data_IF_752040310087
#
_entry.id   IF_752040310087
#
_cell.length_a   1.000
_cell.length_b   1.000
_cell.length_c   1.000
_cell.angle_alpha   90.00
_cell.angle_beta   90.00
_cell.angle_gamma   90.00
#
_symmetry.space_group_name_H-M   'P 1'
#
loop_
_entity.id
_entity.type
_entity.pdbx_description
1 polymer ?
#
# COMPACT_ATOMS: atom_id res chain seq x y z
N UNK A 1 17.62 -29.57 -15.61
CA UNK A 1 18.38 -28.56 -15.90
C UNK A 1 19.24 -27.96 -14.59
N UNK A 2 18.56 -27.16 -13.65
CA UNK A 2 18.97 -26.67 -12.40
C UNK A 2 19.86 -27.86 -11.35
N UNK A 3 18.79 -29.11 -11.08
CA UNK A 3 19.53 -30.29 -10.45
C UNK A 3 20.37 -30.83 -11.16
N UNK A 4 20.56 -31.07 -12.32
CA UNK A 4 21.72 -31.47 -13.42
C UNK A 4 22.54 -30.31 -12.96
N UNK A 5 22.85 -29.01 -13.55
CA UNK A 5 24.38 -28.36 -12.85
C UNK A 5 24.48 -28.64 -11.61
N UNK A 6 23.82 -28.93 -10.53
CA UNK A 6 24.17 -28.43 -9.62
C UNK A 6 24.99 -29.72 -9.05
N UNK A 7 24.31 -31.24 -9.93
CA UNK A 7 25.53 -32.22 -9.95
C UNK A 7 25.72 -32.48 -9.99
N UNK A 8 26.63 -31.92 -11.54
CA UNK A 8 27.76 -31.62 -12.14
C UNK A 8 28.62 -30.47 -11.21
N UNK A 9 28.29 -30.23 -10.95
CA UNK A 9 29.00 -29.26 -9.48
C UNK A 9 29.23 -27.73 -10.96
N UNK A 10 28.24 -27.25 -11.23
CA UNK A 10 28.44 -26.22 -12.14
C UNK A 10 28.11 -25.03 -11.87
N UNK A 11 27.26 -25.12 -10.68
CA UNK A 11 26.47 -23.97 -9.87
C UNK A 11 27.64 -22.79 -9.41
N UNK A 12 28.43 -23.36 -9.53
CA UNK A 12 29.40 -22.00 -9.09
C UNK A 12 30.69 -21.37 -9.75
N UNK A 13 29.98 -21.31 -11.30
CA UNK A 13 30.03 -21.08 -12.22
C UNK A 13 29.00 -19.47 -12.75
N UNK A 14 29.42 -18.46 -12.80
CA UNK A 14 28.98 -17.18 -13.01
C UNK A 14 27.88 -17.33 -13.70
N UNK A 15 28.70 -17.66 -15.25
CA UNK A 15 27.89 -17.91 -16.45
C UNK A 15 26.69 -18.93 -16.34
N UNK A 16 26.60 -20.05 -15.56
CA UNK A 16 26.01 -21.09 -15.68
C UNK A 16 24.72 -20.83 -14.43
N UNK A 17 25.01 -19.78 -13.58
CA UNK A 17 23.86 -19.57 -12.68
C UNK A 17 23.22 -18.57 -12.85
N UNK A 18 24.14 -17.68 -14.07
CA UNK A 18 23.17 -16.74 -14.57
C UNK A 18 21.75 -16.79 -15.94
N UNK A 19 22.81 -18.24 -16.39
CA UNK A 19 21.96 -18.88 -17.64
C UNK A 19 20.43 -19.48 -16.88
N UNK A 20 20.52 -20.31 -15.50
CA UNK A 20 19.84 -20.28 -14.81
C UNK A 20 18.76 -19.62 -14.26
N UNK A 21 19.25 -18.58 -13.95
CA UNK A 21 18.35 -17.19 -13.25
C UNK A 21 17.46 -16.64 -13.99
N UNK A 22 17.93 -16.10 -15.16
CA UNK A 22 16.84 -15.63 -16.17
C UNK A 22 16.05 -16.76 -16.91
N UNK A 23 16.01 -18.18 -17.32
CA UNK A 23 15.65 -19.14 -17.57
C UNK A 23 14.39 -19.24 -16.25
N UNK A 24 14.51 -19.29 -15.03
CA UNK A 24 13.42 -19.64 -14.19
C UNK A 24 12.89 -18.29 -14.05
N UNK A 25 13.24 -17.04 -14.07
CA UNK A 25 12.45 -15.84 -14.02
C UNK A 25 11.62 -15.73 -15.32
N UNK A 26 12.43 -16.72 -16.38
CA UNK A 26 11.29 -16.26 -17.92
C UNK A 26 10.26 -17.01 -17.78
N UNK A 27 10.54 -18.65 -16.95
CA UNK A 27 9.16 -19.44 -16.73
C UNK A 27 7.82 -18.56 -16.25
N UNK A 28 6.51 -18.79 -16.85
CA UNK A 28 5.43 -18.75 -16.46
C UNK A 28 5.01 -19.18 -14.65
N UNK A 29 5.15 -19.96 -13.98
CA UNK A 29 5.57 -20.24 -12.88
C UNK A 29 6.49 -19.27 -11.86
N UNK A 30 6.99 -18.47 -12.61
CA UNK A 30 7.78 -17.33 -11.50
C UNK A 30 7.01 -16.63 -11.14
N UNK A 31 5.68 -16.17 -11.76
CA UNK A 31 4.70 -15.44 -11.13
C UNK A 31 4.20 -15.42 -9.97
N UNK A 32 4.44 -16.78 -9.29
CA UNK A 32 4.43 -16.66 -7.84
C UNK A 32 5.47 -15.87 -7.00
N UNK A 33 6.55 -15.78 -7.49
CA UNK A 33 6.99 -14.79 -6.87
C UNK A 33 6.80 -13.20 -6.85
N UNK A 34 6.26 -12.92 -7.64
CA UNK A 34 5.38 -11.62 -7.21
C UNK A 34 4.18 -11.96 -6.32
N UNK A 35 3.46 -12.92 -6.91
CA UNK A 35 2.30 -13.51 -5.99
C UNK A 35 2.54 -13.27 -4.36
N UNK A 36 3.61 -14.35 -4.29
CA UNK A 36 3.60 -15.03 -2.96
C UNK A 36 4.67 -14.28 -2.13
N UNK A 37 5.75 -14.24 -2.42
CA UNK A 37 6.37 -13.15 -1.47
C UNK A 37 5.73 -11.39 -1.49
N UNK A 38 5.76 -11.12 -2.48
CA UNK A 38 5.15 -9.74 -2.79
C UNK A 38 3.97 -9.13 -1.79
N UNK A 39 2.48 -10.59 -1.85
CA UNK A 39 1.80 -10.27 -1.00
C UNK A 39 2.33 -10.55 0.26
N UNK A 40 3.21 -11.35 1.23
CA UNK A 40 3.72 -11.58 2.34
C UNK A 40 4.49 -10.38 2.81
N UNK A 41 5.09 -10.11 2.11
CA UNK A 41 6.09 -8.86 2.24
C UNK A 41 5.53 -7.45 2.67
N UNK A 42 4.20 -7.55 1.70
CA UNK A 42 3.44 -6.02 1.71
C UNK A 42 2.21 -6.69 2.67
N UNK A 43 2.15 -7.26 3.12
CA UNK A 43 1.03 -7.54 4.21
C UNK A 43 -0.67 -7.56 3.26
N UNK A 44 -0.61 -7.98 1.72
CA UNK A 44 -1.50 -8.01 1.58
C UNK A 44 -2.45 -8.97 1.02
N UNK A 45 -2.15 -10.21 1.86
CA UNK A 45 -3.42 -11.42 1.92
C UNK A 45 -4.37 -10.57 3.40
N UNK A 46 -4.45 -9.93 3.77
CA UNK A 46 -5.30 -9.57 4.64
C UNK A 46 -6.53 -8.62 3.99
N UNK A 47 -6.03 -7.98 2.58
CA UNK A 47 -7.21 -7.72 2.15
C UNK A 47 -8.56 -8.57 1.63
N UNK A 48 -8.56 -9.44 1.78
CA UNK A 48 -9.33 -10.41 1.88
C UNK A 48 -10.70 -10.01 3.27
N UNK A 49 -9.53 -9.71 4.25
CA UNK A 49 -10.59 -9.71 5.33
C UNK A 49 -11.30 -7.89 5.61
N UNK A 50 -10.25 -7.48 4.86
CA UNK A 50 -10.83 -6.29 5.55
C UNK A 50 -12.10 -5.53 4.65
N UNK A 51 -12.97 -4.98 5.17
CA UNK A 51 -14.37 -4.94 4.92
C UNK A 51 -14.56 -3.06 4.86
N UNK A 52 -14.41 -2.43 3.97
CA UNK A 52 -14.69 -0.98 4.42
C UNK A 52 -16.14 -1.00 4.89
N UNK A 53 -16.04 -0.06 5.91
CA UNK A 53 -17.50 0.37 6.09
C UNK A 53 -18.38 0.97 5.29
N UNK A 54 -19.23 0.81 5.03
CA UNK A 54 -20.33 0.79 3.48
C UNK A 54 -20.78 2.89 4.26
N UNK A 55 -21.02 2.86 5.39
CA UNK A 55 -21.97 4.19 5.75
C UNK A 55 -20.76 5.16 5.07
N UNK A 56 -19.17 4.92 4.96
CA UNK A 56 -17.95 6.11 4.72
C UNK A 56 -17.68 5.62 3.69
N UNK A 57 -17.32 4.81 3.18
CA UNK A 57 -16.95 3.90 1.96
C UNK A 57 -18.30 3.13 0.90
N UNK A 58 -19.19 3.71 0.53
CA UNK A 58 -19.99 3.03 0.15
C UNK A 58 -20.00 2.52 -1.58
N UNK A 59 -19.07 3.04 -1.83
CA UNK A 59 -18.68 2.40 -3.68
C UNK A 59 -17.52 1.83 -3.59
N UNK A 60 -17.08 1.48 -2.37
CA UNK A 60 -15.84 0.55 -1.89
C UNK A 60 -16.51 -0.89 -1.45
N UNK A 61 -17.76 -0.91 -0.30
CA UNK A 61 -17.98 -1.93 0.50
C UNK A 61 -19.36 -2.60 -0.54
N UNK A 62 -20.16 -1.99 -1.31
CA UNK A 62 -20.91 -2.19 -2.23
C UNK A 62 -20.65 -2.99 -3.58
N UNK A 63 -19.41 -3.30 -4.24
CA UNK A 63 -19.38 -3.38 -5.24
C UNK A 63 -19.42 -5.39 -5.06
N UNK A 64 -19.93 -5.95 -4.32
CA UNK A 64 -20.33 -7.19 -4.39
C UNK A 64 -21.36 -7.61 -5.78
N UNK A 65 -22.07 -6.26 -6.22
CA UNK A 65 -23.33 -6.44 -7.43
C UNK A 65 -22.71 -6.18 -8.33
N UNK A 66 -21.40 -5.49 -8.74
CA UNK A 66 -20.96 -4.84 -9.80
C UNK A 66 -20.05 -5.96 -10.04
N UNK A 67 -20.13 -7.28 -11.15
CA UNK A 67 -18.95 -8.19 -11.96
C UNK A 67 -17.74 -8.08 -11.15
N UNK A 68 -17.36 -8.03 -9.62
CA UNK A 68 -16.07 -8.32 -9.15
C UNK A 68 -16.01 -7.04 -7.91
N UNK A 69 -14.53 -7.64 -7.39
CA UNK A 69 -14.24 -6.84 -5.86
C UNK A 69 -13.53 -5.78 -6.41
N UNK A 70 -13.10 -4.93 -5.87
CA UNK A 70 -12.42 -3.60 -6.07
C UNK A 70 -10.92 -4.40 -5.14
N UNK A 71 -11.14 -4.99 -4.09
CA UNK A 71 -9.99 -5.65 -3.53
C UNK A 71 -9.02 -6.57 -4.29
N UNK A 72 -10.16 -7.11 -4.83
CA UNK A 72 -8.91 -8.11 -6.22
C UNK A 72 -8.65 -7.12 -7.12
N UNK A 73 -8.89 -6.23 -7.35
CA UNK A 73 -8.27 -5.40 -8.79
C UNK A 73 -6.81 -4.77 -7.99
N UNK A 74 -6.76 -4.33 -6.62
CA UNK A 74 -6.20 -3.80 -5.72
C UNK A 74 -4.86 -4.93 -5.63
N UNK A 75 -5.26 -5.89 -5.43
CA UNK A 75 -4.19 -7.20 -5.55
C UNK A 75 -3.63 -7.17 -6.83
N UNK A 76 -4.65 -7.68 -7.66
CA UNK A 76 -3.79 -7.92 -9.51
C UNK A 76 -3.29 -6.39 -9.94
N UNK A 77 -3.32 -5.11 -9.51
CA UNK A 77 -2.78 -3.85 -10.18
C UNK A 77 -1.21 -4.27 -9.05
N UNK A 78 -1.19 -4.70 -7.96
CA UNK A 78 0.00 -4.98 -7.32
C UNK A 78 0.73 -6.07 -7.70
N UNK A 79 0.30 -7.21 -8.02
CA UNK A 79 0.57 -8.50 -8.82
C UNK A 79 1.43 -7.85 -9.54
N UNK A 80 0.57 -7.16 -10.55
CA UNK A 80 1.21 -6.81 -12.25
C UNK A 80 2.28 -6.17 -11.61
N UNK A 81 2.18 -4.67 -11.23
CA UNK A 81 3.61 -3.86 -10.87
C UNK A 81 4.51 -4.21 -10.34
N UNK A 82 4.55 -5.38 -9.42
CA UNK A 82 6.09 -5.80 -8.98
C UNK A 82 6.62 -7.03 -10.08
N UNK A 83 5.62 -8.06 -10.61
CA UNK A 83 6.13 -8.80 -11.34
C UNK A 83 6.83 -8.23 -12.59
N UNK A 84 6.39 -7.04 -13.37
CA UNK A 84 6.77 -5.83 -14.27
C UNK A 84 8.83 -5.62 -13.67
N UNK A 85 8.71 -5.20 -12.07
CA UNK A 85 9.80 -4.89 -12.06
C UNK A 85 10.81 -6.31 -11.54
N UNK A 86 10.49 -7.19 -11.25
CA UNK A 86 11.07 -8.68 -10.61
C UNK A 86 12.08 -9.11 -12.10
N UNK A 87 10.14 -9.83 -12.68
CA UNK A 87 10.94 -10.50 -14.01
C UNK A 87 10.96 -9.38 -15.31
N UNK A 88 10.76 -8.28 -15.10
CA UNK A 88 11.33 -7.58 -16.07
C UNK A 88 12.68 -7.06 -15.85
N UNK A 89 13.19 -7.89 -15.55
CA UNK A 89 14.81 -7.27 -14.66
C UNK A 89 14.85 -5.28 -14.76
N UNK A 90 13.78 -4.68 -14.24
CA UNK A 90 13.35 -3.34 -13.87
C UNK A 90 14.40 -3.25 -12.70
N UNK A 91 14.46 -1.59 -12.87
CA UNK A 91 15.29 -0.97 -11.54
C UNK A 91 14.04 -0.98 -10.16
N UNK A 92 15.03 -1.69 -9.33
CA UNK A 92 14.27 -1.88 -7.87
C UNK A 92 13.41 -0.57 -7.09
N UNK A 93 14.26 0.61 -7.84
CA UNK A 93 14.11 2.01 -7.32
C UNK A 93 12.30 2.35 -7.90
N UNK A 94 11.78 1.88 -9.32
CA UNK A 94 10.53 2.05 -9.77
C UNK A 94 9.60 1.64 -8.89
N UNK A 95 10.25 0.02 -7.85
CA UNK A 95 8.82 -0.35 -6.84
C UNK A 95 8.46 1.01 -5.76
N UNK A 96 9.67 2.63 -5.56
CA UNK A 96 9.17 3.61 -4.75
C UNK A 96 8.87 4.29 -5.90
N UNK A 97 9.21 4.59 -6.96
CA UNK A 97 8.67 5.89 -8.16
C UNK A 97 8.55 5.39 -9.22
N UNK A 98 8.14 4.60 -9.66
CA UNK A 98 7.88 3.91 -10.83
C UNK A 98 6.31 4.71 -11.21
N UNK A 99 6.27 5.56 -12.31
CA UNK A 99 5.40 6.19 -13.05
C UNK A 99 4.54 5.82 -13.95
N UNK A 100 4.04 4.35 -13.22
CA UNK A 100 2.79 3.96 -13.82
C UNK A 100 2.12 2.39 -12.93
N UNK A 101 1.10 2.13 -13.41
CA UNK A 101 0.48 1.09 -12.97
C UNK A 101 -0.50 0.40 -13.32
N UNK A 102 -1.09 -0.27 -13.13
CA UNK A 102 -1.56 -1.38 -14.48
C UNK A 102 -3.37 -1.72 -13.82
N UNK A 103 -4.16 -0.98 -14.86
CA UNK A 103 -5.24 -0.26 -14.10
C UNK A 103 -6.65 -1.53 -15.64
N UNK A 104 -7.63 -1.69 -14.99
CA UNK A 104 -8.64 -2.34 -15.34
C UNK A 104 -9.93 -0.76 -15.46
N UNK A 105 -10.79 -0.83 -16.29
CA UNK A 105 -11.70 0.31 -16.11
C UNK A 105 -12.35 0.74 -14.63
N UNK A 106 -12.56 0.23 -14.11
CA UNK A 106 -13.28 -0.27 -12.08
C UNK A 106 -11.84 0.68 -11.06
N UNK A 107 -10.99 0.01 -11.53
CA UNK A 107 -9.68 1.03 -10.67
C UNK A 107 -9.47 1.88 -10.98
N UNK A 108 -9.15 2.47 -12.54
CA UNK A 108 -9.13 3.25 -13.03
C UNK A 108 -10.15 4.70 -12.83
N UNK A 109 -11.36 4.44 -12.69
CA UNK A 109 -12.45 5.16 -12.08
C UNK A 109 -11.86 5.23 -10.33
N UNK A 110 -11.34 4.47 -9.66
CA UNK A 110 -11.58 4.44 -8.54
C UNK A 110 -10.19 5.72 -8.34
N UNK A 111 -9.22 5.67 -9.28
CA UNK A 111 -8.16 6.43 -8.80
C UNK A 111 -8.67 8.16 -9.87
N UNK A 112 -9.43 8.05 -10.61
CA UNK A 112 -10.25 9.33 -11.03
C UNK A 112 -8.81 8.91 -12.77
N UNK A 113 -8.64 7.78 -13.38
CA UNK A 113 -7.76 8.03 -14.15
C UNK A 113 -8.92 7.88 -15.10
N UNK A 114 -8.68 8.50 -16.54
CA UNK A 114 -9.71 8.37 -17.57
C UNK A 114 -8.65 7.90 -18.58
N UNK A 115 -9.93 7.32 -19.56
CA UNK A 115 -10.06 6.71 -20.98
C UNK A 115 -8.99 4.65 -20.59
N UNK A 116 -9.70 4.58 -19.46
CA UNK A 116 -9.46 2.98 -19.60
C UNK A 116 -10.61 2.65 -19.91
N UNK A 117 -10.78 1.21 -20.52
CA UNK A 117 -12.22 0.77 -20.47
C UNK A 117 -12.10 -0.62 -20.34
N UNK A 118 -13.24 -1.51 -19.84
CA UNK A 118 -13.22 -2.46 -20.08
C UNK A 118 -12.40 -3.25 -18.43
N UNK A 119 -12.41 -4.92 -18.39
CA UNK A 119 -12.27 -5.73 -17.35
C UNK A 119 -10.65 -6.17 -17.12
N UNK A 120 -10.02 -5.83 -18.81
CA UNK A 120 -8.42 -6.32 -18.89
C UNK A 120 -7.85 -5.00 -17.96
N UNK A 121 -6.70 -5.31 -17.39
CA UNK A 121 -5.43 -4.83 -16.93
C UNK A 121 -4.65 -4.61 -18.00
N UNK A 122 -4.37 -3.37 -18.15
CA UNK A 122 -3.48 -2.62 -18.96
C UNK A 122 -2.16 -1.51 -18.11
N UNK A 123 -1.16 -1.93 -18.77
CA UNK A 123 -0.07 -0.89 -18.21
C UNK A 123 -0.55 0.63 -18.47
N UNK A 124 -0.56 1.66 -17.78
CA UNK A 124 -0.89 2.59 -17.56
C UNK A 124 -0.05 4.04 -17.11
N UNK A 125 0.30 4.73 -17.57
CA UNK A 125 1.21 6.03 -17.41
C UNK A 125 0.45 6.56 -16.73
N UNK A 126 1.30 6.85 -15.24
CA UNK A 126 0.28 8.18 -14.25
C UNK A 126 1.00 9.31 -14.65
N UNK A 127 -0.08 10.29 -14.65
CA UNK A 127 -0.14 12.12 -14.46
C UNK A 127 0.19 12.54 -12.82
N UNK A 128 -0.17 11.63 -12.02
CA UNK A 128 0.19 11.86 -10.75
C UNK A 128 0.83 11.57 -9.88
N UNK A 129 2.06 12.35 -9.36
CA UNK A 129 3.51 11.83 -8.74
C UNK A 129 3.28 11.36 -7.66
N UNK A 130 1.89 11.48 -7.08
CA UNK A 130 1.55 11.00 -5.44
C UNK A 130 1.46 9.75 -5.45
N UNK A 131 0.54 8.96 -6.98
CA UNK A 131 0.51 8.19 -6.64
C UNK A 131 1.43 7.14 -7.59
N UNK A 132 2.64 7.49 -7.29
CA UNK A 132 3.98 6.93 -8.07
C UNK A 132 4.49 5.76 -7.39
N UNK A 133 4.77 4.36 -7.58
CA UNK A 133 5.34 4.11 -6.51
C UNK A 133 4.24 2.82 -5.77
N UNK A 134 4.69 1.40 -4.74
CA UNK A 134 3.83 1.29 -4.05
C UNK A 134 2.91 1.65 -3.31
N UNK A 135 3.21 3.09 -2.20
CA UNK A 135 3.08 3.94 -1.20
C UNK A 135 1.76 4.64 -2.31
N UNK A 136 1.29 4.65 -3.36
CA UNK A 136 0.46 5.70 -4.01
C UNK A 136 -0.59 4.00 -4.39
N UNK A 137 -0.34 3.10 -4.00
CA UNK A 137 -1.62 1.88 -4.54
C UNK A 137 -2.68 1.95 -3.31
N UNK A 138 -4.10 1.65 -3.71
CA UNK A 138 -4.99 1.50 -2.58
C UNK A 138 -4.72 0.27 -1.84
N UNK A 139 -4.16 -0.56 -2.36
CA UNK A 139 -4.10 -2.16 -2.00
C UNK A 139 -2.93 -1.89 -0.36
N UNK A 140 -2.31 -1.16 -0.70
CA UNK A 140 -0.82 -0.98 0.32
C UNK A 140 -1.43 0.34 1.20
N UNK A 141 -2.21 1.21 1.04
CA UNK A 141 -2.88 2.26 1.65
C UNK A 141 -4.37 1.99 2.57
N UNK A 142 -4.81 0.82 1.87
CA UNK A 142 -6.19 -0.27 2.80
C UNK A 142 -5.68 -0.84 3.65
N UNK A 143 -4.59 -1.81 3.71
CA UNK A 143 -3.85 -2.87 4.52
C UNK A 143 -3.40 -2.01 5.61
N UNK A 144 -3.12 -0.64 5.77
CA UNK A 144 -2.59 0.26 6.40
C UNK A 144 -3.37 1.47 7.14
N UNK A 145 -4.96 0.68 7.03
CA UNK A 145 -5.95 1.69 7.72
C UNK A 145 -6.55 1.29 8.25
N UNK A 146 -7.75 1.78 9.01
CA UNK A 146 -8.53 1.25 9.19
C UNK A 146 -10.00 1.06 8.51
N UNK A 147 -11.05 -0.01 9.01
CA UNK A 147 -12.56 0.16 7.89
C UNK A 147 -12.85 1.00 7.28
N UNK A 148 -12.75 2.03 8.84
CA UNK A 148 -13.72 3.26 8.77
C UNK A 148 -12.88 4.67 8.52
N UNK A 149 -11.64 5.00 8.77
CA UNK A 149 -10.52 5.45 8.48
C UNK A 149 -9.50 5.66 8.06
N UNK A 150 -8.47 6.56 7.83
CA UNK A 150 -7.32 6.22 7.74
C UNK A 150 -6.38 6.48 9.35
N UNK A 151 -5.79 6.06 9.44
CA UNK A 151 -4.26 5.75 10.14
C UNK A 151 -3.02 6.78 10.12
N UNK A 152 -2.23 7.30 10.46
CA UNK A 152 -1.03 7.79 10.18
C UNK A 152 -0.52 6.96 11.05
N UNK A 153 -0.84 6.25 12.41
CA UNK A 153 0.38 5.20 13.01
C UNK A 153 -0.10 4.13 12.57
N UNK A 154 -0.66 3.33 11.78
CA UNK A 154 -0.75 2.16 11.06
C UNK A 154 0.62 2.11 9.64
N UNK A 155 -0.09 3.81 9.20
CA UNK A 155 0.27 3.73 7.47
C UNK A 155 1.99 3.97 8.23
N UNK A 156 2.51 4.62 8.99
CA UNK A 156 3.94 5.08 9.57
C UNK A 156 4.43 3.66 10.18
N UNK A 157 4.12 2.93 10.56
CA UNK A 157 4.32 1.94 11.37
C UNK A 157 4.52 1.05 10.13
N UNK A 158 3.66 0.80 9.25
CA UNK A 158 3.69 -0.46 7.92
C UNK A 158 5.18 0.33 7.08
N UNK A 159 5.00 1.29 6.64
CA UNK A 159 6.36 1.95 6.17
C UNK A 159 7.36 1.59 6.85
N UNK A 160 7.91 1.36 8.21
CA UNK A 160 9.07 1.06 8.91
C UNK A 160 9.29 -0.46 9.06
N UNK A 161 8.23 -1.08 9.09
CA UNK A 161 8.08 -2.75 8.98
C UNK A 161 8.40 -2.88 7.50
N UNK A 162 7.69 -2.89 6.69
CA UNK A 162 7.62 -3.65 5.18
C UNK A 162 8.88 -2.91 4.38
N UNK A 163 8.84 -1.40 4.57
CA UNK A 163 9.73 -0.41 3.60
C UNK A 163 11.14 -0.41 3.91
N UNK A 164 11.53 -0.13 5.59
CA UNK A 164 12.76 -0.11 5.54
C UNK A 164 13.36 -1.20 6.51
N UNK A 165 12.83 -2.35 6.61
CA UNK A 165 13.11 -3.43 7.60
C UNK A 165 13.22 -2.85 8.92
N UNK A 166 12.65 -1.68 9.89
CA UNK A 166 12.87 -1.49 10.64
C UNK A 166 11.45 -1.26 12.02
N UNK A 167 11.20 -2.31 12.02
CA UNK A 167 9.71 -2.55 12.49
C UNK A 167 9.45 -1.42 13.97
N UNK A 168 8.60 -0.77 14.16
CA UNK A 168 8.44 -0.05 15.55
C UNK A 168 8.24 -0.88 16.65
N UNK A 169 8.60 -0.50 17.91
CA UNK A 169 8.59 -1.34 19.59
C UNK A 169 7.06 -1.33 19.33
N UNK A 170 6.22 -2.31 19.69
CA UNK A 170 5.02 -2.55 20.30
C UNK A 170 4.97 -2.00 21.45
N UNK A 171 3.36 -1.06 21.09
CA UNK A 171 2.77 0.15 21.93
C UNK A 171 3.25 -0.21 23.41
N UNK A 172 3.37 0.00 25.18
CA UNK A 172 3.38 -0.01 26.00
C UNK A 172 1.74 -0.38 26.37
N UNK A 173 1.70 -1.89 27.39
CA UNK A 173 0.48 -1.99 27.40
C UNK A 173 -0.57 -0.91 27.83
N UNK A 174 -1.98 -0.99 27.87
CA UNK A 174 -2.74 -0.03 28.33
C UNK A 174 -2.93 1.04 28.23
N UNK A 175 -1.72 1.50 26.53
CA UNK A 175 -2.25 2.61 25.85
C UNK A 175 -3.67 2.99 25.17
N UNK A 176 -4.39 4.17 25.91
CA UNK A 176 -5.40 4.45 25.21
C UNK A 176 -5.65 4.87 23.92
N UNK A 177 -6.85 4.32 23.12
CA UNK A 177 -7.01 4.75 21.71
C UNK A 177 -6.66 6.05 21.99
N UNK A 178 -6.45 7.14 20.41
CA UNK A 178 -6.95 7.99 20.39
C UNK A 178 -8.66 8.70 20.97
N UNK A 179 -8.68 9.17 21.65
CA UNK A 179 -10.15 9.47 21.92
C UNK A 179 -10.78 10.32 21.01
N UNK A 180 -12.38 9.96 20.73
CA UNK A 180 -12.91 10.57 19.69
C UNK A 180 -13.58 12.31 20.03
N UNK A 181 -13.68 12.66 19.73
CA UNK A 181 -14.17 13.91 20.34
C UNK A 181 -15.80 13.47 20.57
N UNK A 182 -15.66 14.37 22.43
CA UNK A 182 -16.58 14.53 22.39
C UNK A 182 -18.11 14.94 21.76
N UNK A 183 -19.23 14.85 22.44
CA UNK A 183 -20.66 15.31 21.89
C UNK A 183 -20.72 16.69 21.73
N UNK A 184 -20.15 17.50 20.55
CA UNK A 184 -20.26 18.88 20.96
C UNK A 184 -18.82 19.88 20.48
N UNK A 185 -18.57 18.93 21.14
CA UNK A 185 -16.78 19.52 20.81
C UNK A 185 -16.38 19.75 19.70
N UNK A 186 -15.66 21.00 19.05
CA UNK A 186 -15.04 20.71 17.71
C UNK A 186 -14.37 19.47 17.32
N UNK A 187 -14.22 18.98 16.50
CA UNK A 187 -13.90 18.31 15.75
C UNK A 187 -12.24 18.28 15.32
N UNK A 188 -11.57 17.72 15.82
CA UNK A 188 -9.88 17.67 15.39
C UNK A 188 -9.59 16.95 13.88
N UNK A 189 -8.87 17.40 13.84
CA UNK A 189 -8.04 16.95 11.96
C UNK A 189 -6.99 15.74 12.90
N UNK A 190 -6.82 14.73 11.59
CA UNK A 190 -6.23 13.36 12.65
C UNK A 190 -4.48 14.24 12.87
N UNK A 191 -4.30 15.03 12.24
CA UNK A 191 -2.84 15.95 12.75
C UNK A 191 -2.99 16.48 13.72
N UNK A 192 -4.04 17.15 14.10
CA UNK A 192 -4.59 18.07 15.60
C UNK A 192 -4.18 16.77 16.86
N UNK A 193 -5.20 15.76 16.76
CA UNK A 193 -5.56 14.91 17.25
C UNK A 193 -4.19 14.17 17.28
N UNK A 194 -3.19 13.83 16.33
CA UNK A 194 -1.82 13.44 16.68
C UNK A 194 -0.70 14.00 17.37
N UNK A 195 -0.29 15.73 17.46
CA UNK A 195 0.03 16.78 17.72
C UNK A 195 -0.68 16.53 19.25
N UNK A 196 -1.58 16.46 19.66
CA UNK A 196 -1.65 16.64 21.46
C UNK A 196 -1.39 15.02 21.59
N UNK A 197 -1.36 14.22 21.48
CA UNK A 197 -1.14 12.65 21.55
C UNK A 197 0.51 12.97 21.97
N UNK A 198 1.23 13.37 20.92
CA UNK A 198 2.86 13.79 20.77
C UNK A 198 3.41 14.53 22.00
N UNK A 199 2.48 15.53 22.62
CA UNK A 199 2.83 16.02 23.73
C UNK A 199 3.45 15.35 25.34
N UNK A 200 2.60 13.98 25.07
CA UNK A 200 3.68 12.92 26.09
C UNK A 200 4.83 12.54 25.45
N UNK A 201 5.87 12.99 26.65
CA UNK A 201 7.48 12.45 26.48
C UNK A 201 7.15 10.88 25.75
N UNK A 202 6.51 9.97 26.63
CA UNK A 202 6.33 8.72 26.33
C UNK A 202 6.25 8.30 25.42
N UNK A 203 5.12 9.07 24.78
CA UNK A 203 4.63 8.62 23.34
C UNK A 203 5.10 9.48 21.79
N UNK A 204 6.07 9.99 22.30
CA UNK A 204 6.62 10.73 21.30
C UNK A 204 7.69 10.43 20.81
N UNK A 205 8.57 9.67 21.86
CA UNK A 205 9.63 8.20 21.71
C UNK A 205 9.29 7.25 20.30
N UNK A 206 8.08 6.92 19.99
CA UNK A 206 7.74 5.89 18.97
C UNK A 206 6.97 7.20 17.91
N UNK A 207 6.04 8.01 18.54
CA UNK A 207 5.15 8.88 17.50
C UNK A 207 5.80 9.94 16.99
N UNK A 208 6.96 10.26 17.43
CA UNK A 208 7.93 11.38 16.60
C UNK A 208 8.59 11.07 15.22
N UNK A 209 8.83 9.31 14.85
CA UNK A 209 8.98 8.75 13.80
C UNK A 209 8.01 8.32 12.82
N UNK A 210 6.57 7.33 13.51
CA UNK A 210 5.74 7.09 12.65
C UNK A 210 4.65 8.26 12.04
N UNK A 211 4.32 9.12 12.64
CA UNK A 211 3.55 9.83 12.51
C UNK A 211 3.81 11.14 11.35
N UNK A 212 5.18 11.50 10.99
CA UNK A 212 5.71 11.87 9.98
C UNK A 212 5.28 11.12 8.67
N UNK A 213 5.83 9.55 9.11
CA UNK A 213 5.81 9.02 7.52
C UNK A 213 3.99 8.79 7.18
N UNK A 214 3.82 8.64 7.96
CA UNK A 214 2.19 8.10 8.08
C UNK A 214 1.58 9.53 7.56
N UNK A 215 1.41 10.53 7.79
CA UNK A 215 0.71 12.18 7.85
C UNK A 215 1.36 11.92 6.39
N UNK A 216 2.05 11.91 6.01
CA UNK A 216 2.55 12.15 4.14
C UNK A 216 1.78 11.16 3.16
N UNK A 217 0.60 10.63 3.64
CA UNK A 217 0.04 9.51 3.00
C UNK A 217 -1.53 10.07 3.18
N UNK A 218 -1.80 11.49 4.04
CA UNK A 218 -2.87 11.77 4.77
C UNK A 218 -4.17 12.16 3.70
N UNK A 219 -3.41 12.73 2.26
CA UNK A 219 -4.13 13.10 1.83
C UNK A 219 -5.13 11.41 1.01
N UNK A 220 -4.36 10.65 0.40
CA UNK A 220 -5.39 9.09 0.65
C UNK A 220 -6.52 8.77 1.84
N UNK A 221 -7.36 8.35 1.11
CA UNK A 221 -8.52 7.83 1.84
C UNK A 221 -7.79 6.27 2.64
N UNK A 222 -8.92 5.78 3.08
CA UNK A 222 -8.83 4.54 4.15
C UNK A 222 -9.05 3.54 2.86
N UNK A 223 -9.24 3.90 1.66
CA UNK A 223 -9.61 2.98 0.40
C UNK A 223 -8.84 3.47 -0.69
N UNK A 224 -7.76 4.37 -0.53
CA UNK A 224 -6.51 4.68 -1.39
C UNK A 224 -7.59 6.01 -2.22
N UNK A 225 -8.30 6.25 -2.06
CA UNK A 225 -8.81 8.04 -2.68
C UNK A 225 -8.21 8.67 -2.78
N UNK A 226 -7.81 9.94 -3.59
CA UNK A 226 -7.14 11.18 -3.07
C UNK A 226 -8.35 12.15 -2.42
N UNK A 227 -8.20 12.78 -1.39
CA UNK A 227 -8.83 13.85 -1.15
C UNK A 227 -7.82 15.13 -0.65
N UNK A 228 -8.47 16.09 -0.43
CA UNK A 228 -8.18 17.48 -0.09
C UNK A 228 -8.12 18.06 1.18
N UNK A 229 -9.48 17.34 1.97
CA UNK A 229 -10.03 17.88 3.07
C UNK A 229 -10.47 16.30 4.26
N UNK A 230 -10.43 16.33 5.19
CA UNK A 230 -10.37 15.59 6.15
C UNK A 230 -11.84 15.84 6.45
N UNK A 231 -12.67 14.35 6.43
CA UNK A 231 -13.77 14.36 6.53
C UNK A 231 -14.75 14.71 7.51
N UNK A 232 -14.08 14.73 8.87
CA UNK A 232 -14.15 14.54 10.18
C UNK A 232 -14.52 16.21 10.59
N UNK A 233 -13.28 16.86 10.17
CA UNK A 233 -12.93 18.07 10.94
C UNK A 233 -13.20 18.75 9.37
N UNK A 234 -13.57 18.62 8.59
CA UNK A 234 -14.29 19.28 7.57
C UNK A 234 -12.78 20.53 6.60
N UNK A 235 -11.51 20.30 7.31
CA UNK A 235 -10.46 21.06 7.39
C UNK A 235 -9.75 20.44 6.01
N UNK A 236 -8.80 21.64 5.22
CA UNK A 236 -7.93 21.25 4.57
C UNK A 236 -6.90 20.18 5.21
N UNK A 237 -6.34 18.74 4.58
CA UNK A 237 -5.44 18.15 5.03
C UNK A 237 -3.97 18.82 4.59
N UNK A 238 -2.96 19.01 5.92
CA UNK A 238 -1.94 19.22 5.95
C UNK A 238 -1.18 18.19 5.83
N UNK A 239 -1.04 17.68 5.14
CA UNK A 239 0.36 16.10 4.31
C UNK A 239 1.83 16.31 5.25
N UNK A 240 1.89 17.76 5.12
CA UNK A 240 3.46 17.68 5.63
C UNK A 240 4.24 16.78 6.58
N UNK A 241 5.11 16.04 6.55
CA UNK A 241 5.75 14.83 6.77
C UNK A 241 6.99 15.39 7.93
N UNK A 242 6.10 16.52 8.68
CA UNK A 242 7.31 17.55 10.15
C UNK A 242 6.44 17.44 11.18
#
# INVERSE_FOLDING_TARGET
>A
ELLEAAAGGHLGDDAVLEKQVRRMLADPRAQSLARDFAFQWLGLSKLADIEPDPGVFPYAANHRDLEGDLREDFREEIRQFVDAVFRGNRNVLELMNGSYTYLNERLAVHYGVRDVKGSSFRRVTLADPNRFGLLGKAGVLMVSSYPNRTSPVLRGAWILDNITGTPPTPPPPNVEALKEAATGAKVRSMREQMAVHRTNKSCFACHGVLDPMGLALENFDGVGRWRDKDRMAETRIDAAGV
#
